data_IF_577133508558
#
_entry.id   IF_577133508558
#
_cell.length_a   1.000
_cell.length_b   1.000
_cell.length_c   1.000
_cell.angle_alpha   90.00
_cell.angle_beta   90.00
_cell.angle_gamma   90.00
#
_symmetry.space_group_name_H-M   'P 1'
#
loop_
_entity.id
_entity.type
_entity.pdbx_description
1 polymer ?
#
# COMPACT_ATOMS: atom_id res chain seq x y z
N UNK A 1 12.55 -20.47 2.07
CA UNK A 1 13.10 -19.37 1.44
C UNK A 1 12.39 -17.98 1.80
N UNK A 2 13.57 -17.16 1.93
CA UNK A 2 12.88 -16.09 2.78
C UNK A 2 12.87 -14.94 1.52
N UNK A 3 11.36 -14.77 1.49
CA UNK A 3 10.84 -13.69 0.62
C UNK A 3 11.30 -12.23 1.28
N UNK A 4 11.44 -11.53 0.26
CA UNK A 4 12.33 -9.86 0.66
C UNK A 4 10.90 -9.03 0.76
N UNK A 5 10.91 -8.43 1.60
CA UNK A 5 9.99 -7.54 1.87
C UNK A 5 9.13 -6.32 0.98
N UNK A 6 9.78 -6.27 0.10
CA UNK A 6 9.70 -5.43 -0.87
C UNK A 6 8.65 -6.47 -2.05
N UNK A 7 9.11 -7.66 -2.01
CA UNK A 7 8.69 -8.93 -2.67
C UNK A 7 7.15 -8.84 -2.43
N UNK A 8 7.05 -9.45 -0.63
CA UNK A 8 5.59 -9.14 -0.24
C UNK A 8 4.70 -8.19 -0.50
N UNK A 9 5.35 -6.31 -0.37
CA UNK A 9 4.79 -5.43 -0.37
C UNK A 9 4.11 -5.77 -2.28
N UNK A 10 4.81 -6.22 -2.91
CA UNK A 10 4.14 -5.71 -4.35
C UNK A 10 3.06 -6.57 -4.55
N UNK A 11 3.36 -7.55 -3.86
CA UNK A 11 2.61 -8.99 -4.21
C UNK A 11 0.92 -8.63 -2.98
N UNK A 12 0.60 -7.33 -2.31
CA UNK A 12 0.06 -6.58 -1.35
C UNK A 12 -0.78 -5.69 -2.49
N UNK A 13 0.23 -5.27 -2.90
CA UNK A 13 -0.32 -3.96 -3.62
C UNK A 13 -1.34 -4.76 -4.94
N UNK A 14 -0.39 -6.04 -5.45
CA UNK A 14 -0.88 -6.73 -6.60
C UNK A 14 -2.46 -6.84 -6.28
N UNK A 15 -2.72 -7.80 -5.37
CA UNK A 15 -4.27 -8.47 -4.51
C UNK A 15 -4.69 -7.38 -4.68
N UNK A 16 -4.71 -6.00 -3.92
CA UNK A 16 -5.28 -4.43 -3.49
C UNK A 16 -5.74 -4.22 -5.23
N UNK A 17 -4.73 -4.12 -6.01
CA UNK A 17 -5.13 -3.47 -7.88
C UNK A 17 -6.47 -4.44 -8.47
N UNK A 18 -6.46 -5.81 -7.73
CA UNK A 18 -6.65 -6.94 -8.33
C UNK A 18 -8.61 -6.95 -7.40
N UNK A 19 -8.66 -6.26 -6.69
CA UNK A 19 -9.87 -5.80 -5.77
C UNK A 19 -10.00 -7.53 -4.84
N UNK A 20 -8.76 -8.40 -4.92
CA UNK A 20 -9.01 -8.88 -3.53
C UNK A 20 -8.52 -8.41 -2.12
N UNK A 21 -9.29 -7.67 -1.93
CA UNK A 21 -8.81 -7.08 -0.50
C UNK A 21 -8.66 -8.00 0.03
N UNK A 22 -9.80 -9.14 0.62
CA UNK A 22 -9.29 -10.09 1.87
C UNK A 22 -8.05 -10.93 1.63
N UNK A 23 -7.03 -11.14 0.72
CA UNK A 23 -5.85 -11.76 0.45
C UNK A 23 -4.83 -10.64 0.72
N UNK A 24 -5.26 -9.10 0.49
CA UNK A 24 -4.11 -8.65 0.82
C UNK A 24 -3.94 -8.11 1.53
N UNK A 25 -4.91 -7.93 2.51
CA UNK A 25 -4.92 -7.68 4.28
C UNK A 25 -4.27 -8.93 4.58
N UNK A 26 -4.72 -10.39 4.58
CA UNK A 26 -4.23 -11.37 5.13
C UNK A 26 -2.70 -11.28 4.98
N UNK A 27 -2.34 -10.94 3.42
CA UNK A 27 -0.47 -10.73 3.48
C UNK A 27 0.01 -9.89 4.06
N UNK A 28 -0.62 -8.64 4.29
CA UNK A 28 0.01 -7.31 5.06
C UNK A 28 0.06 -7.66 6.35
N UNK A 29 -1.00 -8.69 7.85
CA UNK A 29 -0.86 -8.90 8.75
C UNK A 29 0.23 -10.01 8.68
N UNK A 30 0.12 -11.40 7.87
CA UNK A 30 1.55 -11.87 7.61
C UNK A 30 3.27 -11.31 7.75
N UNK A 31 3.12 -10.65 7.11
CA UNK A 31 4.38 -9.26 7.10
C UNK A 31 4.53 -8.38 8.04
N UNK A 32 3.37 -8.03 8.78
CA UNK A 32 3.49 -7.29 10.57
C UNK A 32 3.55 -8.18 11.18
N UNK A 33 3.14 -9.37 11.16
CA UNK A 33 3.59 -10.34 12.28
C UNK A 33 4.69 -11.12 12.05
N UNK A 34 5.89 -10.83 11.19
CA UNK A 34 7.05 -11.25 11.22
C UNK A 34 8.01 -10.32 11.82
N UNK A 35 7.69 -9.09 12.21
CA UNK A 35 7.94 -7.74 12.95
C UNK A 35 8.70 -6.52 11.74
N UNK A 36 8.00 -6.77 10.93
CA UNK A 36 8.42 -5.51 9.59
C UNK A 36 7.28 -4.26 10.11
N UNK A 37 7.86 -3.51 10.34
CA UNK A 37 7.46 -2.16 10.36
C UNK A 37 6.72 -1.61 9.79
N UNK A 38 5.21 -1.06 10.12
CA UNK A 38 4.48 -0.56 9.51
C UNK A 38 4.74 0.64 8.60
N UNK A 39 5.48 1.82 9.05
CA UNK A 39 6.27 2.46 8.41
C UNK A 39 6.88 2.19 7.25
N UNK A 40 7.84 1.26 7.04
CA UNK A 40 8.82 0.53 5.87
C UNK A 40 7.46 0.03 5.19
N UNK A 41 6.61 -0.75 5.37
CA UNK A 41 5.77 -0.69 4.20
C UNK A 41 5.00 -0.18 3.75
N UNK A 42 4.67 0.70 4.61
CA UNK A 42 3.74 2.37 3.94
C UNK A 42 4.63 3.03 2.93
N UNK A 43 5.95 3.05 3.23
CA UNK A 43 6.90 3.73 2.18
C UNK A 43 6.76 2.48 0.89
N UNK A 44 7.15 1.68 1.15
CA UNK A 44 6.96 0.33 -0.10
C UNK A 44 5.59 0.47 -0.71
N UNK A 45 4.82 0.76 0.12
CA UNK A 45 3.09 0.92 -0.83
C UNK A 45 3.10 1.81 -1.61
N UNK A 46 3.74 3.38 -1.50
CA UNK A 46 3.81 4.77 -1.76
C UNK A 46 5.00 4.54 -3.33
N UNK A 47 5.91 3.47 -3.02
CA UNK A 47 6.90 3.47 -4.06
C UNK A 47 6.12 2.85 -5.13
N UNK A 48 5.50 1.75 -5.06
CA UNK A 48 4.96 0.86 -5.79
C UNK A 48 3.44 1.21 -6.91
N UNK A 49 3.11 2.36 -5.92
CA UNK A 49 1.91 3.01 -6.85
C UNK A 49 2.75 3.71 -7.51
N UNK A 50 4.10 5.16 -7.17
CA UNK A 50 4.37 5.77 -7.95
C UNK A 50 4.83 5.09 -9.46
N UNK A 51 5.34 3.78 -9.30
CA UNK A 51 5.54 2.58 -10.61
C UNK A 51 4.33 2.83 -11.59
N UNK A 52 3.41 2.20 -10.69
CA UNK A 52 2.39 2.13 -11.43
C UNK A 52 1.74 3.13 -11.88
N UNK A 53 1.63 4.39 -11.61
CA UNK A 53 1.63 5.66 -11.82
C UNK A 53 2.59 5.56 -13.52
N UNK A 54 3.44 5.73 -13.06
CA UNK A 54 4.42 5.68 -14.44
C UNK A 54 4.18 4.74 -15.23
N UNK A 55 4.49 3.82 -15.12
CA UNK A 55 3.76 2.64 -15.74
C UNK A 55 2.63 2.85 -17.35
N UNK A 56 2.04 4.13 -16.58
CA UNK A 56 1.40 4.26 -17.48
C UNK A 56 -0.21 3.63 -18.06
N UNK A 57 -0.56 3.65 -19.17
CA UNK A 57 -2.14 3.20 -19.14
C UNK A 57 -2.10 1.52 -19.65
N UNK A 58 -0.30 1.27 -19.03
CA UNK A 58 -0.25 -0.44 -20.16
C UNK A 58 -0.35 -1.47 -18.61
N UNK A 59 -0.11 -1.13 -17.24
CA UNK A 59 0.14 -1.58 -15.92
C UNK A 59 -1.31 -1.86 -15.55
N UNK A 60 -2.68 -1.28 -16.09
CA UNK A 60 -3.85 -2.49 -15.44
C UNK A 60 -4.57 -1.31 -16.07
N UNK A 61 -5.66 -1.55 -16.40
CA UNK A 61 -7.24 -1.38 -17.00
C UNK A 61 -7.94 -0.81 -15.56
N UNK A 62 -7.86 -1.86 -14.27
CA UNK A 62 -8.33 -1.44 -13.07
C UNK A 62 -7.57 -0.20 -12.33
N UNK A 63 -6.49 0.04 -12.81
CA UNK A 63 -6.06 1.15 -11.45
C UNK A 63 -5.85 2.25 -12.63
N UNK A 64 -6.07 3.21 -12.62
CA UNK A 64 -6.64 4.49 -13.85
C UNK A 64 -5.13 5.56 -12.97
N UNK A 65 -5.23 6.67 -13.88
CA UNK A 65 -3.77 7.22 -13.23
C UNK A 65 -4.54 8.19 -12.22
N UNK A 66 -5.90 8.20 -12.35
CA UNK A 66 -6.29 8.78 -11.75
C UNK A 66 -6.90 8.28 -10.06
N UNK A 67 -7.18 6.99 -10.22
CA UNK A 67 -6.93 5.79 -9.24
C UNK A 67 -5.87 5.88 -8.40
N UNK A 68 -4.64 5.80 -9.20
CA UNK A 68 -2.95 5.55 -8.92
C UNK A 68 -2.59 7.39 -7.90
N UNK A 69 -2.84 8.39 -8.38
CA UNK A 69 -2.51 9.87 -7.93
C UNK A 69 -3.35 9.89 -6.82
N UNK A 70 -4.64 9.19 -6.80
CA UNK A 70 -5.48 9.65 -5.35
C UNK A 70 -5.02 8.55 -4.17
N UNK A 71 -4.31 7.37 -4.15
CA UNK A 71 -3.55 6.65 -3.76
C UNK A 71 -2.49 6.94 -3.26
N UNK A 72 -1.44 7.45 -4.25
CA UNK A 72 -0.05 7.99 -3.63
C UNK A 72 -0.70 9.69 -2.84
N UNK A 73 -1.68 10.40 -3.01
CA UNK A 73 -2.01 11.27 -2.04
C UNK A 73 -1.86 10.92 -0.61
N UNK A 74 -2.96 10.24 -0.79
CA UNK A 74 -3.64 9.33 0.46
C UNK A 74 -2.29 9.01 1.23
N UNK A 75 -1.57 7.88 0.57
CA UNK A 75 -0.16 7.52 1.51
C UNK A 75 0.67 8.49 1.85
N UNK A 76 0.69 9.53 1.27
CA UNK A 76 1.44 10.60 1.85
C UNK A 76 0.80 11.47 3.22
N UNK A 77 -0.40 11.46 2.89
CA UNK A 77 -1.22 12.48 4.02
C UNK A 77 -1.31 11.35 5.36
N UNK A 78 -0.88 10.17 5.50
CA UNK A 78 -0.14 8.92 6.43
C UNK A 78 1.09 8.72 7.02
N UNK A 79 1.50 9.05 6.27
CA UNK A 79 3.34 9.48 5.94
C UNK A 79 3.39 10.70 6.76
N UNK A 80 2.63 11.67 6.38
CA UNK A 80 2.94 12.76 7.36
C UNK A 80 1.89 12.38 9.00
N UNK A 81 0.83 11.92 8.85
CA UNK A 81 0.27 11.34 9.97
C UNK A 81 1.14 11.19 11.01
N UNK A 82 2.05 9.92 10.25
CA UNK A 82 3.17 9.45 11.50
C UNK A 82 4.07 10.29 11.76
N UNK A 83 4.37 10.81 10.85
CA UNK A 83 5.77 11.81 11.11
C UNK A 83 5.19 13.51 12.23
N UNK A 84 4.43 13.73 12.16
CA UNK A 84 3.95 14.90 12.75
C UNK A 84 3.55 14.21 14.19
N UNK A 85 3.24 12.81 14.52
CA UNK A 85 2.31 11.95 15.97
C UNK A 85 0.86 12.16 16.14
N UNK A 86 0.26 12.23 14.68
CA UNK A 86 -1.34 12.61 14.67
C UNK A 86 -1.42 11.15 14.76
N UNK A 87 -0.98 10.23 14.31
CA UNK A 87 -1.36 8.97 13.78
C UNK A 87 -0.39 8.04 14.57
N UNK A 88 -0.73 6.79 14.83
CA UNK A 88 0.61 5.48 14.99
C UNK A 88 -0.02 4.83 13.67
N UNK A 89 1.52 4.36 13.60
CA UNK A 89 2.48 3.77 11.85
C UNK A 89 1.22 2.72 12.04
N UNK A 90 0.76 2.04 12.05
CA UNK A 90 -0.31 0.49 12.04
C UNK A 90 -1.65 0.96 11.44
N UNK A 91 -1.90 2.01 12.44
CA UNK A 91 -3.15 2.63 12.12
C UNK A 91 -3.34 3.67 11.00
N UNK A 92 -2.43 4.41 10.70
CA UNK A 92 -2.33 5.06 9.16
C UNK A 92 -2.20 4.36 8.16
N UNK A 93 -1.28 3.05 8.24
CA UNK A 93 -1.11 2.04 7.00
C UNK A 93 -2.46 1.69 6.85
N UNK A 94 -3.25 1.21 7.49
CA UNK A 94 -4.44 0.57 7.71
C UNK A 94 -5.36 1.15 6.82
N UNK A 95 -5.53 2.66 7.72
CA UNK A 95 -6.64 3.19 7.15
C UNK A 95 -6.57 3.97 5.80
N UNK A 96 -4.95 3.85 5.33
CA UNK A 96 -4.62 4.36 4.03
C UNK A 96 -5.44 3.75 3.14
N UNK A 97 -5.12 2.14 3.56
CA UNK A 97 -5.44 0.95 2.51
C UNK A 97 -7.00 0.86 2.29
N UNK A 98 -7.70 1.14 3.53
CA UNK A 98 -9.16 1.23 3.39
C UNK A 98 -9.56 1.91 2.58
N UNK A 99 -9.14 3.58 2.96
CA UNK A 99 -9.51 4.56 1.78
C UNK A 99 -9.25 4.35 0.39
N UNK A 100 -8.03 3.87 0.17
CA UNK A 100 -7.65 3.89 -1.27
C UNK A 100 -8.44 1.87 -2.09
N UNK A 101 -8.52 1.15 -1.35
CA UNK A 101 -9.15 -0.30 -1.76
C UNK A 101 -10.10 -0.60 -1.21
N UNK A 102 -10.63 -0.26 -0.54
CA UNK A 102 -12.01 -1.08 0.20
C UNK A 102 -13.35 -0.09 -0.06
N UNK A 103 -14.17 0.18 -1.68
CA UNK A 103 -14.88 0.65 -2.20
C UNK A 103 -15.09 -0.87 -3.18
#
# INVERSE_FOLDING_TARGET
MIRSLEYDVFDIVDKFVAGDTQSGFRQLELVLSRGKSPNEVMGLIAWRLRKLYAGGRRASQKFTPDRARMAIKRFADADWAVKSGAQKDRLALETAIMDVFAK
#
